data_IF_921512268750
#
_entry.id   IF_921512268750
#
_cell.length_a   1.000
_cell.length_b   1.000
_cell.length_c   1.000
_cell.angle_alpha   90.00
_cell.angle_beta   90.00
_cell.angle_gamma   90.00
#
_symmetry.space_group_name_H-M   'P 1'
#
loop_
_entity.id
_entity.type
_entity.pdbx_description
1 polymer ?
#
# COMPACT_ATOMS: atom_id res chain seq x y z
N UNK A 1 -27.00 9.58 5.58
CA UNK A 1 -27.85 9.71 4.57
C UNK A 1 -26.14 8.69 4.49
N UNK A 2 -25.50 7.53 4.65
CA UNK A 2 -24.16 7.38 4.42
C UNK A 2 -24.25 6.03 3.55
N UNK A 3 -23.99 7.23 1.84
CA UNK A 3 -23.65 6.45 1.18
C UNK A 3 -21.97 6.81 1.11
N UNK A 4 -21.65 5.84 2.11
CA UNK A 4 -20.27 5.56 1.47
C UNK A 4 -19.59 5.04 -0.01
N UNK A 5 -19.36 6.24 -0.53
CA UNK A 5 -19.00 5.97 -2.38
C UNK A 5 -17.94 5.26 -2.01
N UNK A 6 -17.72 3.64 -1.52
CA UNK A 6 -16.79 2.95 -1.71
C UNK A 6 -16.76 2.21 -3.02
N UNK A 7 -15.76 2.35 -3.80
CA UNK A 7 -16.08 1.62 -5.29
C UNK A 7 -16.62 -0.08 -5.06
N UNK A 8 -17.53 0.00 -6.28
CA UNK A 8 -17.96 -1.14 -6.21
C UNK A 8 -17.28 -2.49 -6.59
N UNK A 9 -16.15 -2.59 -6.84
CA UNK A 9 -15.01 -3.64 -6.79
C UNK A 9 -14.29 -3.58 -5.43
N UNK A 10 -14.07 -2.44 -4.44
CA UNK A 10 -14.04 -3.12 -3.37
C UNK A 10 -14.28 -3.53 -2.09
N UNK A 11 -13.99 -4.73 -1.69
CA UNK A 11 -14.56 -5.97 -1.01
C UNK A 11 -15.97 -5.22 0.11
N UNK A 12 -16.86 -5.81 0.32
CA UNK A 12 -17.31 -5.13 1.77
C UNK A 12 -17.04 -5.36 2.78
N UNK A 13 -15.87 -6.51 3.28
CA UNK A 13 -15.48 -6.65 4.11
C UNK A 13 -13.87 -5.62 4.49
N UNK A 14 -14.19 -4.65 3.50
CA UNK A 14 -12.49 -4.01 3.82
C UNK A 14 -13.15 -1.95 4.28
N UNK A 15 -13.19 -2.58 5.89
CA UNK A 15 -13.28 -1.09 6.83
C UNK A 15 -12.05 -0.28 6.98
N UNK A 16 -12.13 1.12 6.05
CA UNK A 16 -11.46 2.10 5.97
C UNK A 16 -10.67 2.69 7.48
N UNK A 17 -11.54 2.46 8.58
CA UNK A 17 -11.13 2.88 10.00
C UNK A 17 -11.07 1.84 10.68
N UNK A 18 -10.96 0.40 9.83
CA UNK A 18 -10.35 -0.87 10.95
C UNK A 18 -9.46 -0.87 11.05
N UNK A 19 -8.90 -2.18 11.77
CA UNK A 19 -7.14 -2.70 11.65
C UNK A 19 -6.79 -2.82 10.91
N UNK A 20 -5.41 -2.08 10.41
CA UNK A 20 -4.32 -1.93 9.40
C UNK A 20 -4.01 -3.60 8.72
N UNK A 21 -4.09 -4.21 9.92
CA UNK A 21 -3.16 -5.88 10.14
C UNK A 21 -4.52 -6.81 9.63
N UNK A 22 -5.58 -6.13 9.74
CA UNK A 22 -6.58 -7.25 8.94
C UNK A 22 -7.15 -6.36 7.76
N UNK A 23 -6.79 -5.04 7.16
CA UNK A 23 -6.51 -4.37 6.07
C UNK A 23 -5.83 -5.02 5.08
N UNK A 24 -4.83 -5.22 5.50
CA UNK A 24 -3.35 -5.83 4.55
C UNK A 24 -3.79 -7.02 3.46
N UNK A 25 -4.58 -7.65 3.99
CA UNK A 25 -4.63 -9.30 3.11
C UNK A 25 -5.56 -8.51 2.15
N UNK A 26 -6.79 -7.75 2.92
CA UNK A 26 -8.33 -7.48 1.89
C UNK A 26 -7.13 -6.21 0.85
N UNK A 27 -6.06 -5.33 1.02
CA UNK A 27 -5.53 -5.05 0.22
C UNK A 27 -4.58 -5.53 -1.08
N UNK A 28 -3.99 -6.72 -0.57
CA UNK A 28 -2.78 -7.37 -1.12
C UNK A 28 -3.87 -8.51 -2.71
N UNK A 29 -5.18 -8.50 -2.21
CA UNK A 29 -6.29 -9.32 -3.04
C UNK A 29 -6.75 -8.40 -3.92
N UNK A 30 -6.87 -7.20 -3.50
CA UNK A 30 -7.62 -6.36 -4.75
C UNK A 30 -6.82 -6.21 -5.92
N UNK A 31 -5.40 -6.82 -6.24
CA UNK A 31 -4.94 -6.91 -7.31
C UNK A 31 -4.60 -6.25 -8.58
N UNK A 32 -3.85 -5.47 -8.98
CA UNK A 32 -2.82 -4.82 -10.21
C UNK A 32 -3.98 -4.80 -11.80
N UNK A 33 -4.88 -5.14 -11.85
CA UNK A 33 -5.95 -4.48 -13.13
C UNK A 33 -7.41 -3.73 -12.86
N UNK A 34 -7.38 -3.04 -11.70
CA UNK A 34 -7.84 -1.88 -10.94
C UNK A 34 -7.38 -0.23 -10.91
N UNK A 35 -6.23 -0.11 -11.49
CA UNK A 35 -5.48 0.84 -10.93
C UNK A 35 -5.71 1.39 -9.34
N UNK A 36 -5.78 0.46 -8.34
CA UNK A 36 -6.14 0.68 -7.10
C UNK A 36 -4.60 1.47 -6.82
N UNK A 37 -4.69 2.47 -5.92
CA UNK A 37 -3.24 3.11 -5.43
C UNK A 37 -3.37 3.09 -3.63
N UNK A 38 -2.50 3.01 -3.13
CA UNK A 38 -2.47 2.68 -1.82
C UNK A 38 -1.41 4.18 -1.46
N UNK A 39 -1.92 5.20 -0.28
CA UNK A 39 -1.29 5.99 0.27
C UNK A 39 -1.46 6.36 1.52
N UNK A 40 0.00 5.94 2.09
CA UNK A 40 -0.02 6.16 3.39
C UNK A 40 0.35 7.52 4.46
N UNK A 41 -0.15 7.61 5.69
CA UNK A 41 -0.15 8.79 6.33
C UNK A 41 0.44 8.64 7.68
N UNK A 42 1.09 9.00 7.73
CA UNK A 42 1.81 9.14 9.81
C UNK A 42 1.00 9.94 10.63
N UNK A 43 1.21 9.94 11.46
CA UNK A 43 0.32 11.30 12.67
C UNK A 43 0.76 12.54 12.84
N UNK A 44 2.18 12.96 12.12
CA UNK A 44 2.47 14.16 11.55
C UNK A 44 1.77 14.66 10.36
N UNK A 45 0.96 14.00 10.05
CA UNK A 45 -0.12 14.77 8.24
C UNK A 45 1.10 14.03 7.23
N UNK A 46 2.38 13.52 7.59
CA UNK A 46 2.85 13.09 6.26
C UNK A 46 2.26 12.28 5.26
N UNK A 47 1.92 12.78 4.12
CA UNK A 47 1.54 11.60 2.97
C UNK A 47 2.36 11.10 2.14
N UNK A 48 2.64 9.99 1.95
CA UNK A 48 3.24 9.20 0.65
C UNK A 48 2.11 8.49 -0.03
N UNK A 49 2.29 8.57 -1.69
CA UNK A 49 1.88 7.78 -2.71
C UNK A 49 2.74 6.44 -2.61
N UNK A 50 2.24 5.65 -2.57
CA UNK A 50 3.30 4.35 -2.15
C UNK A 50 2.55 3.27 -3.54
N UNK A 51 1.73 3.47 -4.41
CA UNK A 51 1.71 2.66 -5.18
C UNK A 51 1.13 1.61 -5.83
N UNK A 52 0.68 0.26 -6.35
CA UNK A 52 -0.05 -0.84 -6.28
C UNK A 52 0.82 -1.94 -5.16
N UNK A 53 -0.76 -2.23 -4.39
CA UNK A 53 -0.23 -3.33 -3.94
C UNK A 53 0.43 -5.16 -4.77
N UNK A 54 1.20 -5.97 -4.62
CA UNK A 54 1.64 -6.36 -5.17
C UNK A 54 1.70 -8.33 -4.48
N UNK A 55 2.09 -7.98 -3.07
CA UNK A 55 2.94 -9.60 -2.59
C UNK A 55 2.48 -9.25 -0.97
N UNK A 56 1.80 -9.85 -0.29
CA UNK A 56 2.03 -9.85 1.39
C UNK A 56 2.72 -11.07 1.90
N UNK A 57 3.88 -10.70 2.60
CA UNK A 57 4.44 -11.73 3.36
C UNK A 57 4.38 -11.87 4.70
N UNK A 58 3.82 -12.76 5.84
CA UNK A 58 4.10 -12.69 6.66
C UNK A 58 5.30 -13.77 7.20
N UNK A 59 6.14 -13.16 8.27
CA UNK A 59 7.26 -14.14 8.84
C UNK A 59 6.76 -14.35 9.99
N UNK A 60 7.52 -15.27 10.17
CA UNK A 60 7.44 -16.58 11.87
C UNK A 60 6.97 -15.66 12.80
N UNK A 61 6.99 -14.49 12.91
CA UNK A 61 7.18 -13.95 14.38
C UNK A 61 6.09 -12.95 14.11
N UNK A 62 4.95 -13.45 13.03
CA UNK A 62 3.63 -12.85 12.77
C UNK A 62 3.89 -11.67 12.31
N UNK A 63 4.62 -10.65 11.53
CA UNK A 63 5.13 -9.11 11.36
C UNK A 63 4.52 -9.65 10.23
N UNK A 64 3.53 -8.34 9.16
CA UNK A 64 2.68 -8.86 8.03
C UNK A 64 3.57 -7.55 7.14
N UNK A 65 4.10 -7.74 6.43
CA UNK A 65 4.75 -7.06 4.98
C UNK A 65 4.07 -7.09 3.74
N UNK A 66 3.76 -6.06 3.73
CA UNK A 66 2.42 -5.57 2.15
C UNK A 66 3.88 -4.85 1.01
N UNK A 67 4.68 -5.44 0.03
CA UNK A 67 5.10 -5.18 -0.86
C UNK A 67 3.92 -4.32 -1.98
N UNK A 68 4.66 -2.47 -2.57
CA UNK A 68 3.85 -1.98 -2.84
C UNK A 68 4.85 -0.74 -3.68
N UNK A 69 4.68 -0.66 -5.17
CA UNK A 69 5.32 0.11 -6.00
C UNK A 69 4.72 0.17 -7.23
N UNK A 70 5.27 0.77 -8.56
CA UNK A 70 5.29 0.77 -9.82
C UNK A 70 5.24 -1.00 -10.34
N UNK A 71 5.67 -2.10 -9.89
CA UNK A 71 5.38 -3.52 -10.23
C UNK A 71 5.38 -4.33 -9.50
N UNK A 72 5.24 -5.85 -9.62
CA UNK A 72 5.22 -6.98 -9.02
C UNK A 72 6.82 -7.49 -8.79
N UNK A 73 7.56 -7.29 -9.57
CA UNK A 73 8.99 -7.85 -9.59
C UNK A 73 9.93 -6.11 -9.79
N UNK A 74 9.41 -5.27 -9.41
CA UNK A 74 10.10 -3.62 -8.99
C UNK A 74 9.17 -3.06 -8.04
N UNK A 75 9.15 -3.24 -6.68
CA UNK A 75 8.39 -2.27 -5.73
C UNK A 75 9.12 -1.56 -4.96
N UNK A 76 8.99 -0.57 -4.45
CA UNK A 76 10.26 0.69 -3.84
C UNK A 76 9.86 0.91 -2.44
N UNK A 77 8.36 0.30 -2.26
CA UNK A 77 7.64 0.07 -0.91
C UNK A 77 7.39 -0.73 -0.21
N UNK A 78 7.49 -0.89 1.26
CA UNK A 78 7.08 -2.08 1.82
C UNK A 78 6.49 -1.29 3.57
N UNK A 79 4.87 -1.88 3.27
CA UNK A 79 4.29 -1.71 4.32
C UNK A 79 4.45 -2.57 5.43
N UNK A 80 5.11 -2.41 6.46
CA UNK A 80 5.28 -3.40 7.59
C UNK A 80 4.47 -2.95 8.80
N UNK A 81 3.51 -3.83 9.41
CA UNK A 81 2.64 -4.26 10.46
C UNK A 81 3.04 -5.32 11.26
N UNK A 82 4.31 -4.87 12.28
CA UNK A 82 4.84 -5.69 13.08
C UNK A 82 3.36 -6.49 14.08
N UNK A 83 3.43 -7.55 15.09
CA UNK A 83 2.91 -8.10 15.76
C UNK A 83 3.00 -7.89 17.17
N UNK A 84 3.65 -7.11 17.35
CA UNK A 84 3.78 -6.27 19.00
C UNK A 84 2.86 -5.42 19.09
N UNK A 85 2.86 -4.60 20.14
CA UNK A 85 2.82 -3.25 20.25
C UNK A 85 3.42 -2.17 19.69
N UNK A 86 4.30 -2.42 18.83
CA UNK A 86 4.85 -1.88 17.69
C UNK A 86 4.39 -1.21 16.72
N UNK A 87 4.19 0.17 16.40
CA UNK A 87 3.50 0.66 15.26
C UNK A 87 3.45 0.64 14.19
N UNK A 88 2.49 0.57 13.19
CA UNK A 88 2.78 0.33 11.52
C UNK A 88 4.04 1.50 10.78
N UNK A 89 4.55 1.00 9.99
CA UNK A 89 5.46 1.56 9.81
C UNK A 89 5.45 1.67 7.85
N UNK A 90 6.08 2.96 7.30
CA UNK A 90 6.70 2.52 5.92
C UNK A 90 8.10 2.35 5.72
N UNK A 91 8.83 1.25 4.89
CA UNK A 91 10.00 2.25 4.77
C UNK A 91 10.10 1.72 2.82
N UNK A 92 11.02 2.36 2.67
CA UNK A 92 11.19 2.63 1.33
C UNK A 92 12.82 1.46 0.81
N UNK A 93 12.58 0.75 -0.31
CA UNK A 93 13.26 -0.44 -0.90
C UNK A 93 13.86 -0.18 -1.80
N UNK A 94 14.93 -0.86 -2.42
CA UNK A 94 15.30 -1.06 -4.03
C UNK A 94 15.34 -2.53 -4.33
N UNK A 95 14.68 -3.02 -4.59
CA UNK A 95 14.55 -4.65 -4.85
C UNK A 95 15.19 -4.86 -6.17
N UNK A 96 16.01 -3.95 -7.09
CA UNK A 96 17.19 -4.17 -7.74
C UNK A 96 18.23 -4.63 -7.47
N UNK A 97 19.01 -4.04 -5.85
CA UNK A 97 19.88 -4.77 -5.53
C UNK A 97 20.03 -5.84 -5.34
N UNK A 98 21.29 -6.71 -4.68
CA UNK A 98 21.32 -8.18 -4.37
C UNK A 98 21.04 -8.10 -2.85
N UNK A 99 20.89 -9.32 -2.21
CA UNK A 99 19.96 -9.28 -0.74
C UNK A 99 20.62 -8.32 0.69
N UNK A 100 22.38 -7.84 0.40
CA UNK A 100 22.93 -7.46 1.59
C UNK A 100 22.70 -5.95 1.08
N UNK A 101 22.72 -5.55 -0.05
CA UNK A 101 22.38 -4.38 -0.49
C UNK A 101 20.92 -3.31 -0.26
N UNK A 102 20.20 -4.67 -0.49
CA UNK A 102 18.46 -4.59 -0.54
C UNK A 102 18.19 -4.17 1.15
N UNK A 103 18.90 -5.06 1.95
CA UNK A 103 18.91 -4.79 3.18
C UNK A 103 19.49 -3.66 3.63
N UNK A 104 20.33 -3.03 3.07
CA UNK A 104 21.43 -1.76 3.61
C UNK A 104 20.39 -0.97 3.33
N UNK A 105 20.09 -0.87 1.61
CA UNK A 105 19.13 0.47 1.23
C UNK A 105 17.56 0.76 1.82
N UNK A 106 17.13 -0.16 3.01
CA UNK A 106 15.70 0.19 3.89
C UNK A 106 16.24 1.26 4.92
N UNK A 107 15.36 2.44 4.08
CA UNK A 107 14.88 3.72 4.99
C UNK A 107 13.58 3.46 5.52
N UNK A 108 13.31 3.93 6.92
CA UNK A 108 11.84 4.26 7.13
C UNK A 108 11.60 5.86 6.88
N UNK A 109 10.47 5.72 5.64
CA UNK A 109 9.93 6.96 5.66
C UNK A 109 9.03 7.53 6.14
N UNK A 110 8.16 6.99 6.47
CA UNK A 110 6.89 6.96 7.82
C UNK A 110 6.71 5.92 8.92
N UNK A 111 6.17 6.65 10.34
CA UNK A 111 6.21 6.07 11.17
C UNK A 111 4.64 6.33 11.85
N UNK A 112 4.12 5.00 12.64
CA UNK A 112 2.80 5.03 12.83
C UNK A 112 1.57 5.25 11.98
N UNK A 113 1.67 4.75 10.94
CA UNK A 113 1.16 5.26 9.39
C UNK A 113 -0.53 4.28 9.77
N UNK A 114 -1.49 4.98 9.21
CA UNK A 114 -2.16 4.64 8.54
C UNK A 114 -2.00 4.16 7.00
N UNK A 115 -2.70 3.37 6.57
CA UNK A 115 -2.52 3.37 5.17
C UNK A 115 -4.38 3.31 4.14
N UNK A 116 -4.83 3.79 3.33
CA UNK A 116 -5.55 3.41 2.24
C UNK A 116 -5.94 3.56 0.88
N UNK A 117 -6.55 2.77 0.13
CA UNK A 117 -6.74 2.70 -1.68
C UNK A 117 -7.68 3.39 -1.55
N UNK A 118 -7.14 3.81 -2.87
CA UNK A 118 -7.52 4.82 -3.88
C UNK A 118 -7.80 4.65 -4.79
N UNK A 119 -8.82 4.79 -5.57
CA UNK A 119 -8.99 4.14 -6.90
C UNK A 119 -8.16 5.89 -7.82
N UNK A 120 -7.81 5.13 -8.58
CA UNK A 120 -6.83 5.93 -9.80
C UNK A 120 -8.00 4.98 -11.32
N UNK A 121 -8.51 5.89 -11.50
CA UNK A 121 -9.15 5.77 -12.80
C UNK A 121 -8.25 5.74 -13.88
N UNK A 122 -8.29 4.83 -14.93
CA UNK A 122 -6.63 4.54 -15.38
C UNK A 122 -7.09 4.97 -16.47
N UNK A 123 -8.40 5.78 -16.60
CA UNK A 123 -9.44 6.67 -17.83
C UNK A 123 -8.64 7.38 -17.60
N UNK A 124 -8.14 8.28 -16.32
CA UNK A 124 -8.01 9.58 -16.56
C UNK A 124 -6.87 10.40 -17.82
N UNK A 125 -6.25 9.31 -18.00
CA UNK A 125 -5.10 9.56 -19.34
C UNK A 125 -5.67 9.59 -20.63
N UNK A 126 -7.00 9.03 -20.65
CA UNK A 126 -7.36 9.22 -22.47
C UNK A 126 -8.41 10.62 -22.47
N UNK A 127 -9.03 10.91 -21.52
CA UNK A 127 -9.39 12.52 -21.37
C UNK A 127 -8.66 13.27 -21.82
N UNK A 128 -7.13 13.28 -22.09
CA UNK A 128 -6.41 14.37 -22.45
C UNK A 128 -5.89 14.82 -23.67
N UNK A 129 -6.35 13.66 -24.81
CA UNK A 129 -5.75 13.29 -25.81
C UNK A 129 -7.24 13.96 -26.49
N UNK A 130 -8.37 14.13 -26.39
CA UNK A 130 -9.46 14.28 -26.94
C UNK A 130 -10.10 15.75 -27.09
N UNK A 131 -9.09 16.22 -26.81
CA UNK A 131 -9.18 17.77 -26.98
C UNK A 131 -7.84 18.73 -27.78
N UNK A 132 -7.59 17.98 -28.68
CA UNK A 132 -6.90 19.32 -29.73
C UNK A 132 -7.72 18.86 -30.88
#
# INVERSE_FOLDING_TARGET
MTDSDSPEWLPDEYDPDGNLRERLPIMAEIDRLRGAELHAADDRGLTKILGTPFDLEENPTGTLTLHVGGSQYNWDYEVVVPSSDTPPFVRSVDMEQDIEDYERAKKTELENVDVRIYDVDHDRLEATEASA
#
